data_IF_798678165011
#
_entry.id   IF_798678165011
#
_cell.length_a   1.000
_cell.length_b   1.000
_cell.length_c   1.000
_cell.angle_alpha   90.00
_cell.angle_beta   90.00
_cell.angle_gamma   90.00
#
_symmetry.space_group_name_H-M   'P 1'
#
loop_
_entity.id
_entity.type
_entity.pdbx_description
1 polymer ?
#
# COMPACT_ATOMS: atom_id res chain seq x y z
N UNK A 1 -17.92 59.87 65.88
CA UNK A 1 -18.41 59.41 64.29
C UNK A 1 -17.06 58.14 63.90
N UNK A 2 -17.69 56.99 63.71
CA UNK A 2 -17.06 55.95 63.14
C UNK A 2 -15.76 54.97 63.55
N UNK A 3 -15.95 54.19 63.95
CA UNK A 3 -14.88 52.98 64.50
C UNK A 3 -15.04 52.00 63.21
N UNK A 4 -14.94 52.33 62.48
CA UNK A 4 -15.00 50.86 61.81
C UNK A 4 -14.03 50.72 61.05
N UNK A 5 -12.74 50.79 61.44
CA UNK A 5 -11.52 50.61 59.83
C UNK A 5 -10.90 49.35 60.75
N UNK A 6 -11.19 48.73 62.04
CA UNK A 6 -9.90 47.30 61.94
C UNK A 6 -10.83 46.41 61.42
N UNK A 7 -12.23 46.33 60.74
CA UNK A 7 -12.88 44.66 60.19
C UNK A 7 -12.87 44.78 58.97
N UNK A 8 -12.29 45.72 58.23
CA UNK A 8 -12.47 45.58 56.81
C UNK A 8 -10.97 45.28 56.54
N UNK A 9 -9.81 45.44 56.84
CA UNK A 9 -8.58 44.62 56.77
C UNK A 9 -8.28 43.11 56.93
N UNK A 10 -8.98 42.71 58.31
CA UNK A 10 -9.31 41.16 58.36
C UNK A 10 -10.17 40.34 57.31
N UNK A 11 -10.87 41.33 56.72
CA UNK A 11 -11.53 40.75 55.36
C UNK A 11 -11.03 40.54 54.33
N UNK A 12 -10.02 41.72 54.03
CA UNK A 12 -9.14 41.45 53.07
C UNK A 12 -8.03 40.35 53.08
N UNK A 13 -7.96 40.14 53.86
CA UNK A 13 -6.52 39.05 54.07
C UNK A 13 -7.09 37.18 53.67
N UNK A 14 -8.58 36.94 54.01
CA UNK A 14 -9.41 36.03 53.87
C UNK A 14 -9.31 36.06 52.22
N UNK A 15 -9.56 36.79 51.37
CA UNK A 15 -10.22 36.87 50.49
C UNK A 15 -9.69 35.49 49.01
N UNK A 16 -8.28 35.63 49.06
CA UNK A 16 -7.50 34.66 48.36
C UNK A 16 -7.99 33.17 49.17
N UNK A 17 -8.19 32.86 50.34
CA UNK A 17 -8.47 31.63 50.73
C UNK A 17 -9.61 31.61 50.21
N UNK A 18 -10.76 32.38 50.33
CA UNK A 18 -12.19 32.06 49.99
C UNK A 18 -12.30 32.01 48.45
N UNK A 19 -11.06 32.70 47.79
CA UNK A 19 -11.32 32.38 46.31
C UNK A 19 -10.76 30.75 45.60
N UNK A 20 -9.70 30.66 46.43
CA UNK A 20 -8.82 28.93 46.42
C UNK A 20 -10.02 27.96 46.47
N UNK A 21 -10.62 28.33 47.69
CA UNK A 21 -11.83 27.36 47.80
C UNK A 21 -12.68 27.02 46.70
N UNK A 22 -13.50 28.07 46.13
CA UNK A 22 -14.51 28.43 44.95
C UNK A 22 -13.77 27.88 43.49
N UNK A 23 -12.57 28.29 43.11
CA UNK A 23 -11.60 27.37 41.95
C UNK A 23 -11.81 25.90 42.56
N UNK A 24 -11.46 25.64 43.84
CA UNK A 24 -11.54 23.96 43.86
C UNK A 24 -12.61 23.09 44.20
N UNK A 25 -13.73 23.71 44.25
CA UNK A 25 -15.10 23.24 44.15
C UNK A 25 -15.88 23.31 42.85
N UNK A 26 -14.89 24.03 41.59
CA UNK A 26 -15.40 23.91 39.96
C UNK A 26 -14.78 22.68 39.09
N UNK A 27 -14.09 21.74 40.28
CA UNK A 27 -13.76 20.90 39.43
C UNK A 27 -14.37 18.91 39.80
N UNK A 28 -15.28 19.25 40.68
CA UNK A 28 -15.98 18.26 41.24
C UNK A 28 -17.27 17.58 40.70
N UNK A 29 -18.00 18.69 39.43
CA UNK A 29 -18.92 18.73 39.10
C UNK A 29 -19.55 18.35 37.58
N UNK A 30 -18.29 17.58 37.07
CA UNK A 30 -17.95 17.54 35.52
C UNK A 30 -17.46 16.61 35.08
N UNK A 31 -18.23 15.49 35.77
CA UNK A 31 -18.50 14.17 35.08
C UNK A 31 -19.39 13.40 35.46
N UNK A 32 -20.37 13.18 33.73
CA UNK A 32 -21.65 12.96 34.01
C UNK A 32 -21.69 11.30 34.36
N UNK A 33 -22.15 11.13 35.48
CA UNK A 33 -22.18 9.74 36.00
C UNK A 33 -23.32 9.07 35.11
N UNK A 34 -23.11 7.83 34.59
CA UNK A 34 -23.91 7.09 33.75
C UNK A 34 -24.10 6.27 34.68
N UNK A 35 -25.63 6.61 34.74
CA UNK A 35 -26.52 5.83 35.80
C UNK A 35 -26.70 4.27 34.56
N UNK A 36 -26.18 3.48 34.95
CA UNK A 36 -26.13 2.30 34.47
C UNK A 36 -27.33 1.62 35.44
N UNK A 37 -28.67 0.83 35.11
CA UNK A 37 -29.83 0.07 35.71
C UNK A 37 -28.95 -1.43 36.31
N UNK A 38 -28.92 -1.26 37.73
CA UNK A 38 -28.26 -2.61 38.35
C UNK A 38 -29.45 -3.47 37.87
N UNK A 39 -28.53 -4.48 37.29
CA UNK A 39 -29.60 -5.69 37.06
C UNK A 39 -28.95 -6.74 37.44
N UNK A 40 -29.66 -7.01 38.90
CA UNK A 40 -28.62 -8.20 40.09
C UNK A 40 -28.05 -9.00 39.54
N UNK A 41 -28.73 -9.65 38.08
CA UNK A 41 -29.19 -11.54 37.52
C UNK A 41 -28.66 -11.17 35.94
N UNK A 42 -27.94 -10.23 35.44
CA UNK A 42 -27.86 -10.38 33.70
C UNK A 42 -26.44 -10.11 33.68
N UNK A 43 -25.32 -10.40 34.55
CA UNK A 43 -23.72 -10.81 34.33
C UNK A 43 -23.73 -12.29 34.10
N UNK A 44 -24.13 -13.23 33.39
CA UNK A 44 -23.43 -14.26 33.55
C UNK A 44 -22.14 -14.27 32.88
N UNK A 45 -21.32 -14.30 33.81
CA UNK A 45 -19.83 -14.23 33.55
C UNK A 45 -19.77 -15.52 32.60
N UNK A 46 -20.26 -15.85 31.81
CA UNK A 46 -19.34 -16.67 30.49
C UNK A 46 -17.31 -16.79 30.75
N UNK A 47 -16.80 -18.06 31.41
CA UNK A 47 -15.40 -18.45 31.55
C UNK A 47 -15.29 -17.34 30.17
N UNK A 48 -13.59 -16.57 30.65
CA UNK A 48 -13.15 -16.12 30.11
C UNK A 48 -12.11 -16.72 29.21
N UNK A 49 -12.88 -16.66 27.80
CA UNK A 49 -12.05 -17.27 26.42
C UNK A 49 -10.88 -17.14 26.50
N UNK A 50 -10.02 -18.10 26.91
CA UNK A 50 -8.17 -17.59 27.44
C UNK A 50 -7.74 -18.31 25.41
N UNK A 51 -8.69 -18.71 24.90
CA UNK A 51 -8.23 -19.60 23.44
C UNK A 51 -7.39 -17.85 22.90
N UNK A 52 -6.49 -17.81 22.12
CA UNK A 52 -5.79 -16.98 21.36
C UNK A 52 -6.72 -16.09 20.32
N UNK A 53 -7.18 -15.05 19.98
CA UNK A 53 -8.09 -15.33 19.36
C UNK A 53 -7.26 -15.85 17.83
N UNK A 54 -8.10 -16.48 17.06
CA UNK A 54 -7.47 -16.95 16.08
C UNK A 54 -7.21 -16.09 14.91
N UNK A 55 -7.78 -14.84 15.16
CA UNK A 55 -7.73 -13.92 14.02
C UNK A 55 -6.56 -12.52 14.95
N UNK A 56 -5.60 -12.75 14.47
CA UNK A 56 -4.81 -11.58 14.97
C UNK A 56 -5.83 -10.35 14.71
N UNK A 57 -6.35 -9.30 15.75
CA UNK A 57 -6.59 -7.97 15.22
C UNK A 57 -5.75 -7.12 14.84
N UNK A 58 -5.09 -7.45 13.87
CA UNK A 58 -4.92 -6.37 13.06
C UNK A 58 -6.26 -6.05 11.55
N UNK A 59 -7.62 -5.32 12.13
CA UNK A 59 -8.56 -5.19 11.57
C UNK A 59 -7.80 -4.08 10.00
N UNK A 60 -7.20 -4.36 9.27
CA UNK A 60 -6.72 -3.60 8.07
C UNK A 60 -8.36 -2.65 7.23
N UNK A 61 -8.54 -1.91 7.44
CA UNK A 61 -9.42 -0.63 7.09
C UNK A 61 -8.85 0.08 6.34
N UNK A 62 -9.26 -0.28 4.58
CA UNK A 62 -8.34 0.66 3.54
C UNK A 62 -8.86 2.08 3.56
N UNK A 63 -7.98 2.79 3.14
CA UNK A 63 -8.37 4.08 3.10
C UNK A 63 -8.97 4.38 0.97
N UNK A 64 -10.43 4.85 1.67
CA UNK A 64 -10.90 4.52 -0.24
C UNK A 64 -10.12 6.16 -1.12
N UNK A 65 -9.27 5.75 -2.04
CA UNK A 65 -8.40 6.41 -3.01
C UNK A 65 -9.26 7.40 -4.13
N UNK A 66 -10.26 7.20 -4.24
CA UNK A 66 -11.38 7.48 -4.96
C UNK A 66 -11.43 9.01 -5.07
N UNK A 67 -11.54 8.99 -3.91
CA UNK A 67 -11.91 10.61 -3.57
C UNK A 67 -10.73 11.90 -3.92
N UNK A 68 -9.84 11.38 -3.61
CA UNK A 68 -8.38 11.59 -3.66
C UNK A 68 -8.16 11.94 -5.29
N UNK A 69 -8.51 10.45 -5.75
CA UNK A 69 -7.95 10.57 -7.14
C UNK A 69 -9.03 11.70 -8.24
N UNK A 70 -9.87 11.50 -7.45
CA UNK A 70 -11.08 12.56 -8.53
C UNK A 70 -10.43 13.83 -7.84
N UNK A 71 -10.23 14.42 -6.53
CA UNK A 71 -10.15 15.36 -6.44
C UNK A 71 -8.47 16.36 -6.81
N UNK A 72 -7.56 15.61 -7.07
CA UNK A 72 -6.42 15.63 -7.46
C UNK A 72 -6.40 15.63 -8.85
N UNK A 73 -7.43 14.75 -9.97
CA UNK A 73 -7.47 15.02 -11.07
C UNK A 73 -6.47 13.58 -11.74
N UNK A 74 -5.86 12.70 -10.93
CA UNK A 74 -5.14 11.82 -10.90
C UNK A 74 -5.56 10.47 -12.27
N UNK A 75 -4.89 10.66 -13.18
CA UNK A 75 -4.71 9.59 -14.56
C UNK A 75 -4.71 8.14 -14.02
N UNK A 76 -5.11 7.35 -14.33
CA UNK A 76 -4.72 5.85 -14.07
C UNK A 76 -3.74 5.19 -15.24
N UNK A 77 -2.66 4.76 -14.59
CA UNK A 77 -1.56 4.60 -15.43
C UNK A 77 -1.58 2.92 -15.71
N UNK A 78 -1.96 2.57 -15.57
CA UNK A 78 -2.10 0.55 -15.43
C UNK A 78 -3.28 0.20 -16.01
N UNK A 79 -2.61 -0.80 -17.43
CA UNK A 79 -3.79 -2.04 -18.10
C UNK A 79 -3.28 -3.06 -17.25
N UNK A 80 -2.44 -3.52 -17.03
CA UNK A 80 -1.58 -5.29 -17.01
C UNK A 80 -1.16 -4.94 -15.97
N UNK A 81 -1.76 -5.70 -14.71
CA UNK A 81 -0.83 -5.73 -13.76
C UNK A 81 -0.63 -7.49 -13.31
N UNK A 82 0.76 -8.05 -13.30
CA UNK A 82 1.23 -9.08 -13.19
C UNK A 82 2.01 -9.08 -11.32
N UNK A 83 1.13 -10.31 -10.82
CA UNK A 83 1.89 -10.44 -9.20
C UNK A 83 2.65 -11.89 -9.09
N UNK A 84 4.25 -11.96 -8.46
CA UNK A 84 4.81 -12.32 -8.61
C UNK A 84 5.16 -12.79 -6.86
N UNK A 85 4.55 -13.94 -6.07
CA UNK A 85 5.11 -14.40 -4.84
C UNK A 85 5.70 -15.45 -4.75
N UNK A 86 7.01 -15.08 -3.48
CA UNK A 86 8.24 -15.79 -3.67
C UNK A 86 7.60 -16.95 -2.14
N UNK A 87 7.91 -17.99 -2.60
CA UNK A 87 7.56 -18.95 -1.45
C UNK A 87 8.37 -19.84 -1.23
N UNK A 88 9.70 -19.61 -1.69
CA UNK A 88 10.81 -20.83 -1.44
C UNK A 88 10.95 -21.00 -0.07
N UNK A 89 10.77 -19.96 0.61
CA UNK A 89 11.29 -20.35 2.49
C UNK A 89 10.03 -21.32 3.04
N UNK A 90 8.69 -21.31 2.36
CA UNK A 90 7.72 -22.27 2.84
C UNK A 90 8.28 -24.23 3.13
N UNK A 91 9.02 -24.48 2.20
CA UNK A 91 9.71 -25.76 2.48
C UNK A 91 10.44 -25.88 3.83
N UNK A 92 10.77 -24.92 4.00
CA UNK A 92 12.26 -24.88 5.17
C UNK A 92 10.75 -24.29 6.59
N UNK A 93 9.58 -24.20 6.68
CA UNK A 93 8.79 -24.17 7.63
C UNK A 93 8.06 -25.42 8.72
N UNK A 94 8.57 -25.09 9.50
CA UNK A 94 7.52 -26.28 10.58
C UNK A 94 6.29 -26.74 10.47
N UNK A 95 5.04 -25.47 9.92
CA UNK A 95 3.93 -24.84 9.69
C UNK A 95 3.74 -25.27 8.37
N UNK A 96 2.14 -25.43 7.75
CA UNK A 96 2.28 -25.52 6.42
C UNK A 96 2.34 -23.76 5.69
N UNK A 97 2.60 -23.10 6.34
CA UNK A 97 3.36 -21.93 5.52
C UNK A 97 4.22 -21.34 6.59
N UNK A 98 4.97 -20.82 5.90
CA UNK A 98 6.37 -20.06 6.75
C UNK A 98 5.89 -18.87 7.50
N UNK A 99 5.82 -18.07 8.22
CA UNK A 99 5.41 -16.78 8.65
C UNK A 99 6.09 -15.45 7.49
N UNK A 100 7.15 -16.17 6.71
CA UNK A 100 7.26 -15.08 5.64
C UNK A 100 6.10 -15.11 4.57
N UNK A 101 5.59 -16.27 4.21
CA UNK A 101 4.61 -16.18 3.50
C UNK A 101 3.15 -15.73 4.26
N UNK A 102 3.01 -15.93 5.06
CA UNK A 102 1.85 -15.34 5.48
C UNK A 102 1.70 -14.29 5.74
N UNK A 103 2.68 -13.40 5.67
CA UNK A 103 3.59 -11.62 5.54
C UNK A 103 3.52 -11.40 4.38
N UNK A 104 3.79 -11.78 3.17
CA UNK A 104 3.80 -11.93 1.50
C UNK A 104 2.49 -12.15 1.71
N UNK A 105 1.75 -12.63 1.81
CA UNK A 105 -0.09 -13.21 1.23
C UNK A 105 -1.00 -11.63 2.18
N UNK A 106 -0.43 -11.10 3.57
CA UNK A 106 -0.81 -10.38 3.96
C UNK A 106 -0.94 -8.78 3.32
N UNK A 107 0.18 -9.06 2.89
CA UNK A 107 0.98 -7.98 1.88
C UNK A 107 0.18 -7.74 0.59
N UNK A 108 -0.35 -9.26 0.26
CA UNK A 108 -1.02 -8.82 -1.36
C UNK A 108 -2.36 -8.79 -0.85
N UNK A 109 -2.81 -9.60 0.09
CA UNK A 109 -4.27 -8.87 0.25
C UNK A 109 -4.37 -8.01 1.01
N UNK A 110 -3.81 -7.03 1.76
CA UNK A 110 -4.40 -5.45 1.89
C UNK A 110 -3.97 -4.66 1.16
N UNK A 111 -2.53 -5.20 -0.38
CA UNK A 111 -2.68 -4.45 -1.33
C UNK A 111 -4.40 -4.59 -2.69
N UNK A 112 -4.80 -5.27 -2.57
CA UNK A 112 -6.40 -5.94 -3.45
C UNK A 112 -6.98 -5.04 -2.31
N UNK A 113 -7.44 -5.19 -1.34
CA UNK A 113 -8.27 -5.02 -0.43
C UNK A 113 -8.38 -2.90 -0.75
N UNK A 114 -6.97 -2.10 -0.90
CA UNK A 114 -7.06 -1.06 -1.05
C UNK A 114 -7.13 -0.38 -2.43
N UNK A 115 -7.13 -1.39 -3.25
CA UNK A 115 -7.36 -1.42 -4.69
C UNK A 115 -8.51 -0.80 -5.35
N UNK A 116 -8.50 0.62 -6.09
CA UNK A 116 -9.53 0.35 -6.34
C UNK A 116 -10.05 0.42 -7.68
N UNK A 117 -11.89 0.18 -7.45
CA UNK A 117 -12.28 -0.70 -8.88
C UNK A 117 -12.38 0.14 -9.95
N UNK A 118 -11.12 -0.68 -10.73
CA UNK A 118 -10.13 0.11 -11.79
C UNK A 118 -10.32 -1.25 -13.17
N UNK A 119 -10.45 -0.98 -14.60
CA UNK A 119 -10.43 -1.65 -15.48
C UNK A 119 -8.93 -2.45 -15.86
N UNK A 120 -8.31 -2.89 -15.04
CA UNK A 120 -7.36 -3.40 -15.42
C UNK A 120 -7.18 -4.87 -15.58
N UNK A 121 -6.05 -5.93 -16.20
CA UNK A 121 -6.00 -6.98 -16.65
C UNK A 121 -4.99 -7.21 -15.23
N UNK A 122 -5.06 -8.62 -14.41
CA UNK A 122 -4.28 -9.24 -13.47
C UNK A 122 -4.21 -10.38 -13.68
N UNK A 123 -2.91 -10.82 -13.33
CA UNK A 123 -2.53 -12.60 -12.81
C UNK A 123 -2.00 -12.32 -11.82
N UNK A 124 -2.08 -13.88 -10.73
CA UNK A 124 -0.83 -13.88 -9.80
C UNK A 124 -0.44 -15.44 -9.73
N UNK A 125 0.81 -15.60 -9.71
CA UNK A 125 1.67 -16.78 -9.50
C UNK A 125 2.45 -16.52 -8.67
N UNK A 126 2.88 -17.84 -7.91
CA UNK A 126 4.15 -17.94 -7.17
C UNK A 126 5.20 -18.70 -7.72
N UNK A 127 6.58 -18.45 -7.06
CA UNK A 127 7.03 -19.07 -7.25
C UNK A 127 8.08 -19.36 -6.10
N UNK A 128 9.03 -20.28 -6.06
CA UNK A 128 9.91 -20.93 -4.90
C UNK A 128 10.18 -22.66 -4.90
N UNK A 129 8.97 -23.50 -5.40
CA UNK A 129 9.12 -24.56 -5.44
C UNK A 129 9.59 -24.62 -7.05
N UNK A 130 10.44 -25.90 -7.69
CA UNK A 130 10.73 -26.16 -8.55
C UNK A 130 9.28 -27.19 -9.32
N UNK A 131 9.08 -27.33 -10.53
CA UNK A 131 8.23 -28.41 -11.25
C UNK A 131 8.17 -29.86 -10.53
N UNK A 132 9.50 -30.35 -10.66
CA UNK A 132 9.69 -31.52 -9.48
C UNK A 132 8.95 -31.58 -7.93
N UNK A 133 8.75 -30.28 -7.47
CA UNK A 133 8.06 -30.65 -6.18
C UNK A 133 7.16 -30.22 -6.28
N UNK A 134 6.63 -30.15 -7.54
CA UNK A 134 4.77 -29.72 -7.62
C UNK A 134 4.19 -31.52 -7.94
N UNK A 135 4.85 -32.46 -8.22
CA UNK A 135 4.71 -33.43 -8.56
C UNK A 135 3.70 -34.53 -7.17
N UNK A 136 4.62 -34.13 -6.15
CA UNK A 136 3.99 -34.81 -4.73
C UNK A 136 2.87 -34.00 -4.16
N UNK A 137 2.52 -33.02 -4.64
CA UNK A 137 1.33 -32.35 -4.27
C UNK A 137 0.18 -32.40 -5.18
N UNK A 138 -0.53 -32.95 -5.20
CA UNK A 138 -1.74 -33.78 -5.77
C UNK A 138 -3.05 -33.11 -5.62
N UNK A 139 -2.53 -32.05 -6.62
CA UNK A 139 -3.61 -31.19 -7.28
C UNK A 139 -3.97 -30.94 -8.54
N UNK A 140 -5.19 -30.48 -8.85
CA UNK A 140 -5.48 -30.96 -10.47
C UNK A 140 -4.90 -29.55 -11.16
N UNK A 141 -3.63 -29.32 -10.99
CA UNK A 141 -2.77 -28.09 -11.47
C UNK A 141 -2.38 -28.86 -13.34
N UNK A 142 -2.73 -30.01 -13.65
CA UNK A 142 -2.57 -30.03 -15.05
C UNK A 142 -3.12 -29.62 -16.06
N UNK A 143 -4.35 -28.54 -15.60
CA UNK A 143 -5.16 -28.42 -17.00
C UNK A 143 -5.43 -26.82 -17.30
N UNK A 144 -4.48 -25.93 -15.76
CA UNK A 144 -4.82 -24.57 -16.33
C UNK A 144 -3.51 -23.92 -16.43
N UNK A 145 -2.70 -24.04 -16.02
CA UNK A 145 -1.28 -23.45 -15.23
C UNK A 145 -0.35 -22.53 -16.72
N UNK A 146 -0.71 -22.77 -18.03
CA UNK A 146 0.11 -22.00 -19.21
C UNK A 146 -0.76 -21.67 -20.06
N UNK A 147 -1.45 -22.66 -20.78
CA UNK A 147 -2.53 -22.37 -21.84
C UNK A 147 -3.41 -21.67 -22.11
N UNK A 148 -4.05 -20.91 -21.09
CA UNK A 148 -4.92 -20.40 -20.83
C UNK A 148 -4.40 -19.05 -20.70
N UNK A 149 -3.09 -19.03 -20.70
CA UNK A 149 -2.73 -17.24 -20.89
C UNK A 149 -2.83 -16.56 -22.52
N UNK A 150 -3.67 -17.03 -23.30
CA UNK A 150 -3.85 -16.49 -24.56
C UNK A 150 -5.74 -16.75 -24.87
N UNK A 151 -6.38 -15.58 -25.09
CA UNK A 151 -6.12 -13.95 -24.92
C UNK A 151 -7.97 -13.75 -24.43
N UNK A 152 -7.45 -14.00 -23.07
CA UNK A 152 -8.79 -13.12 -22.25
C UNK A 152 -8.29 -13.45 -21.06
N UNK A 153 -7.70 -13.22 -20.07
CA UNK A 153 -7.37 -12.50 -18.47
C UNK A 153 -8.54 -12.14 -18.35
N UNK A 154 -9.50 -13.40 -17.76
CA UNK A 154 -11.05 -13.42 -16.99
C UNK A 154 -10.81 -12.97 -15.84
N UNK A 155 -11.28 -11.30 -15.89
CA UNK A 155 -11.76 -10.87 -14.70
C UNK A 155 -12.61 -11.83 -13.77
N UNK A 156 -12.05 -12.81 -13.32
CA UNK A 156 -12.77 -12.57 -11.54
C UNK A 156 -12.41 -11.60 -10.60
N UNK A 157 -13.55 -10.98 -9.99
CA UNK A 157 -13.56 -10.37 -8.82
C UNK A 157 -12.31 -11.31 -8.19
N UNK A 158 -11.44 -9.95 -7.84
CA UNK A 158 -10.17 -10.43 -6.76
C UNK A 158 -10.34 -10.63 -5.41
N UNK A 159 -11.84 -11.56 -5.43
CA UNK A 159 -12.26 -12.67 -3.90
C UNK A 159 -11.08 -14.01 -4.50
N UNK A 160 -9.98 -13.54 -4.14
CA UNK A 160 -9.42 -14.09 -3.81
C UNK A 160 -9.54 -15.09 -2.49
N UNK A 161 -9.99 -16.22 -2.18
CA UNK A 161 -10.78 -16.35 -1.26
C UNK A 161 -9.52 -16.79 0.14
N UNK A 162 -8.39 -15.87 0.31
CA UNK A 162 -7.08 -15.91 0.84
C UNK A 162 -7.79 -16.28 2.62
N UNK A 163 -9.40 -15.88 2.95
CA UNK A 163 -9.49 -16.76 3.77
C UNK A 163 -8.94 -18.16 4.54
N UNK A 164 -9.18 -19.10 2.77
CA UNK A 164 -8.79 -20.22 2.98
C UNK A 164 -7.45 -20.41 2.88
N UNK A 165 -6.42 -19.56 2.49
CA UNK A 165 -4.72 -19.61 2.40
C UNK A 165 -4.69 -20.54 1.50
N UNK A 166 -5.36 -20.78 0.42
CA UNK A 166 -4.94 -21.87 -0.39
C UNK A 166 -3.86 -21.49 -1.45
N UNK A 167 -3.07 -22.47 -2.29
CA UNK A 167 -1.98 -22.46 -2.80
C UNK A 167 -2.78 -21.26 -4.09
N UNK A 168 -1.60 -20.51 -4.76
CA UNK A 168 -1.70 -19.73 -6.19
C UNK A 168 -1.35 -20.71 -7.43
N UNK A 169 -1.43 -20.57 -8.45
CA UNK A 169 -0.73 -21.04 -9.51
C UNK A 169 0.98 -21.23 -9.78
N UNK A 170 1.49 -21.95 -9.47
CA UNK A 170 3.12 -21.71 -9.78
C UNK A 170 3.71 -21.75 -11.03
N UNK A 171 4.63 -20.68 -11.19
CA UNK A 171 5.74 -20.67 -12.41
C UNK A 171 6.31 -22.05 -11.89
N UNK A 172 6.85 -23.48 -10.98
CA UNK A 172 7.53 -24.13 -11.13
C UNK A 172 9.05 -23.57 -10.62
N UNK A 173 9.35 -22.64 -10.47
CA UNK A 173 10.99 -22.13 -10.36
C UNK A 173 11.06 -22.25 -8.96
N UNK A 174 12.34 -21.91 -8.91
CA UNK A 174 13.21 -21.94 -7.54
C UNK A 174 13.17 -20.54 -7.07
N UNK A 175 13.57 -19.36 -8.49
CA UNK A 175 14.11 -17.91 -7.29
C UNK A 175 13.54 -16.99 -8.51
N UNK A 176 13.70 -15.78 -8.20
CA UNK A 176 13.06 -15.16 -9.33
C UNK A 176 13.44 -14.98 -10.67
N UNK A 177 15.05 -15.41 -10.62
CA UNK A 177 15.55 -15.13 -12.07
C UNK A 177 14.97 -16.45 -12.85
N UNK A 178 15.06 -17.37 -12.30
CA UNK A 178 13.94 -18.88 -13.46
C UNK A 178 12.82 -18.39 -13.09
N UNK A 179 12.10 -17.68 -12.71
CA UNK A 179 10.78 -17.17 -12.80
C UNK A 179 10.57 -16.28 -14.11
N UNK A 180 11.46 -14.66 -13.49
CA UNK A 180 11.22 -14.23 -14.96
C UNK A 180 12.08 -14.71 -16.17
N UNK A 181 12.82 -15.62 -16.07
CA UNK A 181 12.50 -16.34 -17.67
C UNK A 181 11.74 -17.18 -18.17
N UNK A 182 11.09 -17.94 -17.24
CA UNK A 182 9.65 -18.34 -17.94
C UNK A 182 8.73 -17.66 -18.38
N UNK A 183 8.29 -16.20 -17.77
CA UNK A 183 7.89 -15.36 -18.19
C UNK A 183 8.43 -15.09 -19.70
N UNK A 184 9.73 -14.71 -19.50
CA UNK A 184 10.06 -13.57 -20.74
C UNK A 184 10.53 -14.82 -22.24
N UNK A 185 10.08 -16.48 -21.81
CA UNK A 185 9.90 -17.57 -22.71
C UNK A 185 8.73 -16.88 -23.46
N UNK A 186 7.70 -16.56 -23.00
CA UNK A 186 6.30 -16.57 -23.40
C UNK A 186 6.36 -15.04 -24.69
N UNK A 187 5.93 -15.47 -25.43
CA UNK A 187 5.33 -14.67 -26.12
C UNK A 187 4.15 -13.56 -25.99
N UNK A 188 4.61 -12.62 -25.63
CA UNK A 188 3.55 -11.76 -24.63
C UNK A 188 3.31 -10.65 -26.15
N UNK A 189 2.28 -10.72 -26.48
CA UNK A 189 1.61 -9.14 -27.00
C UNK A 189 0.90 -8.83 -26.07
N UNK A 190 1.33 -7.80 -25.69
CA UNK A 190 0.79 -6.67 -24.82
C UNK A 190 0.86 -5.35 -25.90
N UNK A 191 -0.44 -5.34 -26.01
CA UNK A 191 -0.65 -3.44 -26.64
C UNK A 191 -0.05 -2.45 -25.69
N UNK A 192 -0.19 -2.61 -24.14
CA UNK A 192 0.21 -1.77 -22.65
C UNK A 192 1.29 -2.29 -22.33
N UNK A 193 1.89 -1.04 -21.61
CA UNK A 193 2.77 -1.45 -20.80
C UNK A 193 2.18 -2.38 -19.59
N UNK A 194 3.16 -2.79 -19.20
CA UNK A 194 2.78 -4.21 -17.94
C UNK A 194 3.21 -3.39 -16.38
N UNK A 195 2.64 -3.56 -15.67
CA UNK A 195 3.05 -3.53 -14.03
C UNK A 195 3.46 -5.28 -13.32
N UNK A 196 4.40 -5.17 -12.92
CA UNK A 196 5.18 -6.12 -12.17
C UNK A 196 5.22 -6.14 -10.63
N UNK A 197 4.39 -6.41 -9.99
CA UNK A 197 4.47 -6.57 -8.61
C UNK A 197 5.15 -8.01 -7.96
N UNK A 198 6.40 -7.75 -7.12
CA UNK A 198 6.68 -9.05 -6.68
C UNK A 198 7.24 -9.07 -5.20
N UNK A 199 6.56 -9.84 -4.41
CA UNK A 199 6.32 -9.14 -3.10
C UNK A 199 7.36 -11.03 -2.76
N UNK A 200 8.42 -10.73 -2.14
CA UNK A 200 9.49 -11.88 -1.92
C UNK A 200 10.22 -11.32 -0.67
N UNK A 201 11.30 -12.46 0.58
CA UNK A 201 11.70 -12.12 1.25
C UNK A 201 13.12 -10.94 0.89
N UNK A 202 13.53 -10.13 1.35
CA UNK A 202 15.23 -9.60 1.14
C UNK A 202 15.58 -10.36 0.94
N UNK A 203 16.30 -11.48 1.99
CA UNK A 203 17.00 -12.47 1.92
C UNK A 203 17.53 -13.20 0.22
N UNK A 204 16.20 -13.77 -0.23
CA UNK A 204 16.21 -14.04 -1.67
C UNK A 204 16.08 -13.32 -2.77
N UNK A 205 16.55 -12.13 -2.76
CA UNK A 205 16.65 -10.74 -3.67
C UNK A 205 17.95 -10.94 -3.72
N UNK A 206 18.85 -12.12 -4.43
CA UNK A 206 20.21 -11.57 -4.20
C UNK A 206 20.84 -11.09 -5.88
N UNK A 207 21.81 -10.81 -6.03
CA UNK A 207 23.05 -10.16 -7.41
C UNK A 207 21.86 -11.07 -8.77
N UNK A 208 21.79 -11.89 -8.70
CA UNK A 208 21.49 -13.03 -9.40
C UNK A 208 19.97 -12.32 -10.05
N UNK A 209 19.13 -12.41 -8.98
CA UNK A 209 17.31 -12.27 -9.30
C UNK A 209 17.90 -10.75 -9.46
N UNK A 210 18.54 -9.90 -9.31
CA UNK A 210 18.47 -8.05 -9.62
C UNK A 210 18.93 -8.18 -11.31
N UNK A 211 19.95 -9.18 -11.74
CA UNK A 211 20.62 -8.93 -12.54
C UNK A 211 19.38 -9.16 -13.83
N UNK A 212 18.70 -10.35 -13.23
CA UNK A 212 17.26 -11.54 -14.12
C UNK A 212 16.53 -10.21 -14.35
N UNK A 213 16.11 -9.74 -13.38
CA UNK A 213 14.92 -8.36 -13.19
C UNK A 213 15.31 -7.10 -14.07
N UNK A 214 17.00 -6.89 -14.24
CA UNK A 214 17.19 -6.10 -15.24
C UNK A 214 16.90 -5.95 -16.64
N UNK A 215 17.48 -7.32 -16.87
CA UNK A 215 17.58 -8.09 -18.50
C UNK A 215 15.40 -8.60 -18.95
N UNK A 216 14.89 -8.32 -17.95
CA UNK A 216 13.51 -8.45 -18.09
C UNK A 216 12.94 -7.19 -18.65
N UNK A 217 13.52 -6.09 -17.30
CA UNK A 217 13.18 -4.71 -17.92
C UNK A 217 13.71 -4.13 -19.54
N UNK A 218 14.80 -4.53 -19.57
CA UNK A 218 15.61 -4.00 -20.75
C UNK A 218 14.87 -4.58 -22.40
N UNK A 219 14.50 -6.17 -22.13
CA UNK A 219 13.87 -7.00 -22.74
C UNK A 219 12.63 -6.22 -23.00
N UNK A 220 11.42 -6.12 -21.97
CA UNK A 220 10.35 -5.35 -22.19
C UNK A 220 9.83 -4.53 -22.77
N UNK A 221 11.31 -3.07 -22.77
CA UNK A 221 11.27 -2.20 -23.33
C UNK A 221 11.43 -2.36 -24.71
N UNK A 222 11.89 -3.34 -25.27
CA UNK A 222 11.49 -3.31 -26.71
C UNK A 222 9.86 -3.30 -27.36
N UNK A 223 8.82 -3.41 -26.35
CA UNK A 223 7.57 -3.18 -26.44
C UNK A 223 6.97 -2.08 -26.07
N UNK A 224 6.10 -2.02 -24.62
CA UNK A 224 5.79 -0.99 -24.14
C UNK A 224 6.52 -0.70 -22.75
N UNK A 225 7.51 -1.47 -22.35
CA UNK A 225 7.92 -1.58 -21.33
C UNK A 225 7.71 -2.20 -19.70
N UNK A 226 8.05 -2.06 -18.64
CA UNK A 226 7.68 -2.78 -17.90
C UNK A 226 7.76 -1.58 -16.60
N UNK A 227 6.89 -1.37 -15.18
CA UNK A 227 7.41 -0.80 -14.07
C UNK A 227 6.90 -2.01 -13.14
N UNK A 228 8.50 -1.47 -12.51
CA UNK A 228 8.50 -2.81 -11.22
C UNK A 228 8.36 -2.16 -9.22
N UNK A 229 7.67 -2.90 -9.56
CA UNK A 229 7.29 -2.38 -7.66
C UNK A 229 7.68 -3.63 -7.18
N UNK A 230 8.52 -3.27 -5.79
CA UNK A 230 8.92 -5.21 -4.71
C UNK A 230 8.30 -4.03 -3.61
N UNK A 231 7.87 -5.53 -3.44
CA UNK A 231 7.78 -5.68 -1.77
C UNK A 231 8.70 -6.64 -0.81
N UNK A 232 9.53 -6.22 -0.41
CA UNK A 232 10.30 -6.98 0.73
C UNK A 232 10.10 -7.76 1.85
N UNK A 233 9.63 -8.47 1.99
CA UNK A 233 9.60 -9.22 3.94
C UNK A 233 10.65 -9.26 4.13
N UNK A 234 10.57 -9.06 5.28
CA UNK A 234 11.49 -8.81 6.84
C UNK A 234 12.26 -7.66 7.56
N UNK A 235 13.00 -7.35 7.83
CA UNK A 235 13.22 -6.44 8.65
C UNK A 235 14.78 -5.72 8.30
N UNK A 236 15.15 -5.90 7.13
CA UNK A 236 16.51 -5.20 6.47
C UNK A 236 15.65 -3.86 5.58
N UNK A 237 16.12 -3.21 5.95
CA UNK A 237 16.03 -1.78 5.16
C UNK A 237 16.19 -2.33 4.07
N UNK A 238 14.89 -1.52 3.18
CA UNK A 238 14.96 -1.21 2.14
C UNK A 238 15.54 -0.63 1.30
N UNK A 239 16.82 -0.95 0.65
CA UNK A 239 17.74 -0.20 0.30
C UNK A 239 17.74 -0.66 -1.29
N UNK A 240 17.20 0.64 -2.10
CA UNK A 240 17.80 0.87 -3.55
C UNK A 240 17.96 -0.38 -4.48
N UNK A 241 17.72 -1.31 -3.95
CA UNK A 241 17.98 -2.87 -4.91
C UNK A 241 17.20 -2.53 -6.50
N UNK A 242 16.16 -2.18 -6.41
CA UNK A 242 15.50 -1.62 -7.65
C UNK A 242 15.53 -0.07 -7.93
N UNK A 243 15.71 0.72 -7.14
CA UNK A 243 15.46 2.57 -7.14
C UNK A 243 16.26 2.87 -8.04
N UNK A 244 16.69 3.22 -9.64
CA UNK A 244 17.63 3.65 -10.65
C UNK A 244 16.23 4.76 -10.45
N UNK A 245 16.89 5.89 -10.36
CA UNK A 245 15.74 7.05 -10.58
C UNK A 245 15.76 7.49 -12.08
N UNK A 246 15.79 6.74 -12.89
CA UNK A 246 15.49 6.76 -14.49
C UNK A 246 14.85 5.92 -14.80
N UNK A 247 14.51 5.16 -14.12
CA UNK A 247 13.21 3.85 -14.29
C UNK A 247 12.45 3.75 -13.03
N UNK A 248 11.07 3.17 -13.83
CA UNK A 248 9.70 3.45 -13.61
C UNK A 248 10.09 1.89 -12.31
N UNK A 249 8.84 2.24 -11.26
CA UNK A 249 9.16 1.25 -10.58
C UNK A 249 9.78 2.04 -9.12
N UNK A 250 9.09 0.92 -8.17
CA UNK A 250 10.37 1.10 -7.11
C UNK A 250 9.97 0.02 -5.58
N UNK A 251 10.76 0.26 -4.82
CA UNK A 251 11.03 -1.15 -3.66
C UNK A 251 10.34 -0.44 -1.94
N UNK A 252 9.66 -1.44 -1.32
CA UNK A 252 8.98 -1.18 -0.10
C UNK A 252 8.87 -2.37 0.74
N UNK A 253 9.51 -2.18 2.07
CA UNK A 253 8.98 -3.08 3.05
C UNK A 253 7.84 -3.38 3.34
N UNK A 254 7.24 -4.88 3.37
CA UNK A 254 5.68 -5.01 3.38
C UNK A 254 4.97 -4.49 5.01
N UNK A 255 6.46 -4.61 6.36
CA UNK A 255 6.22 -4.00 6.91
C UNK A 255 5.37 -2.16 6.88
N UNK A 256 6.57 -1.41 6.11
CA UNK A 256 6.09 -0.28 5.99
C UNK A 256 4.48 0.16 5.16
N UNK A 257 4.41 -0.93 4.62
CA UNK A 257 3.15 -0.88 3.60
C UNK A 257 1.75 -1.48 4.94
N UNK A 258 2.44 -1.95 5.70
CA UNK A 258 1.04 -2.54 6.76
C UNK A 258 0.52 -1.63 7.33
N UNK A 259 0.51 -0.28 7.45
CA UNK A 259 -0.68 0.80 7.77
C UNK A 259 -1.82 0.88 6.67
N UNK A 260 -2.82 1.38 6.96
CA UNK A 260 -3.74 1.66 5.56
C UNK A 260 -3.41 2.91 4.71
N UNK A 261 -2.41 4.01 5.15
CA UNK A 261 -2.46 5.27 4.93
C UNK A 261 -1.31 5.09 4.30
N UNK A 262 -0.38 4.10 4.74
CA UNK A 262 1.44 3.95 3.48
C UNK A 262 0.69 2.54 2.11
N UNK A 263 -0.12 1.45 2.77
CA UNK A 263 -0.95 0.83 1.63
C UNK A 263 -1.28 1.67 0.72
N UNK A 264 -2.23 2.89 0.89
CA UNK A 264 -3.19 3.44 0.50
C UNK A 264 -2.10 4.61 -0.52
N UNK A 265 -1.17 5.47 -0.16
CA UNK A 265 -0.23 5.76 -1.06
C UNK A 265 0.33 4.74 -1.63
N UNK A 266 1.02 3.27 -1.16
CA UNK A 266 1.48 2.29 -1.81
C UNK A 266 1.01 2.29 -3.31
N UNK A 267 -0.62 2.19 -3.20
CA UNK A 267 -1.65 1.37 -4.62
C UNK A 267 -1.55 2.71 -4.98
N UNK A 268 -1.54 3.94 -4.70
CA UNK A 268 -1.63 5.18 -5.35
C UNK A 268 -0.52 5.17 -6.55
N UNK A 269 0.74 5.05 -5.83
CA UNK A 269 1.87 5.08 -6.99
C UNK A 269 2.06 4.05 -7.94
N UNK A 270 1.36 3.20 -7.47
CA UNK A 270 1.72 2.12 -8.29
C UNK A 270 0.02 1.93 -9.98
N UNK A 271 -1.13 2.50 -9.35
CA UNK A 271 -1.91 2.70 -10.43
C UNK A 271 -2.21 4.28 -10.83
N UNK A 272 -1.93 5.20 -10.33
CA UNK A 272 -1.78 6.27 -11.22
C UNK A 272 -0.91 7.01 -10.98
N UNK A 273 -0.84 7.89 -12.05
CA UNK A 273 0.42 8.87 -12.28
C UNK A 273 -0.84 10.64 -12.09
N UNK A 274 0.25 11.80 -12.09
CA UNK A 274 -0.38 13.27 -11.96
C UNK A 274 -0.54 13.55 -12.81
N UNK A 275 -1.73 14.28 -13.60
CA UNK A 275 -1.85 14.77 -14.70
C UNK A 275 -0.92 15.50 -15.53
N UNK A 276 -0.98 15.42 -16.85
CA UNK A 276 -0.21 16.24 -17.87
C UNK A 276 0.29 17.34 -17.69
N UNK A 277 1.19 17.92 -17.78
CA UNK A 277 2.01 19.31 -17.78
C UNK A 277 3.19 19.20 -18.82
N UNK A 278 2.21 19.48 -20.48
CA UNK A 278 3.00 19.51 -21.41
C UNK A 278 4.24 20.23 -21.91
N UNK A 279 3.87 21.36 -21.19
CA UNK A 279 5.38 21.70 -21.78
C UNK A 279 6.20 22.39 -20.19
N UNK A 280 5.99 21.64 -19.37
CA UNK A 280 6.79 21.48 -17.90
C UNK A 280 7.13 22.49 -17.17
N UNK A 281 6.20 23.72 -17.40
CA UNK A 281 6.08 24.80 -16.58
C UNK A 281 5.82 24.73 -15.09
N UNK A 282 5.25 23.58 -14.88
CA UNK A 282 4.76 23.26 -13.26
C UNK A 282 3.21 23.06 -12.82
N UNK A 283 2.41 23.81 -13.69
CA UNK A 283 0.97 23.72 -13.93
C UNK A 283 0.47 23.26 -14.97
N UNK A 284 -0.56 22.06 -14.43
CA UNK A 284 -0.95 20.51 -15.26
C UNK A 284 -1.85 21.77 -16.44
N UNK A 285 -2.11 20.77 -17.28
CA UNK A 285 -2.83 21.50 -18.52
C UNK A 285 -4.37 21.56 -18.81
N UNK A 286 -4.47 20.88 -17.76
CA UNK A 286 -6.27 20.79 -17.53
C UNK A 286 -6.71 22.76 -16.52
N UNK A 287 -5.17 23.05 -16.34
CA UNK A 287 -5.16 24.27 -15.19
C UNK A 287 -4.34 25.46 -16.00
N UNK A 288 -3.17 25.15 -17.10
CA UNK A 288 -2.97 25.93 -17.63
C UNK A 288 -3.87 27.08 -18.61
N UNK A 289 -4.01 28.21 -18.81
CA UNK A 289 -4.52 28.92 -19.32
C UNK A 289 -3.51 29.65 -20.55
N UNK A 290 -2.07 29.17 -20.52
CA UNK A 290 -1.16 30.21 -21.23
C UNK A 290 -0.07 28.21 -22.00
N UNK A 291 -0.65 28.11 -22.42
CA UNK A 291 -0.20 26.86 -23.07
C UNK A 291 1.45 26.85 -23.97
N UNK A 292 2.29 26.37 -24.15
CA UNK A 292 3.71 26.49 -24.51
C UNK A 292 4.39 27.55 -23.98
N UNK A 293 4.64 27.77 -22.68
CA UNK A 293 5.51 28.56 -22.00
C UNK A 293 6.83 27.44 -22.28
N UNK A 294 7.96 28.05 -22.63
CA UNK A 294 9.40 28.25 -23.09
C UNK A 294 9.80 27.36 -21.61
N UNK A 295 10.49 26.49 -21.33
CA UNK A 295 11.05 25.83 -20.32
C UNK A 295 12.34 26.67 -19.39
N UNK A 296 11.87 26.92 -18.19
CA UNK A 296 13.24 27.77 -17.29
C UNK A 296 12.35 28.65 -17.45
N UNK A 297 11.49 29.46 -17.77
CA UNK A 297 10.71 30.40 -17.27
C UNK A 297 9.83 30.62 -16.43
N UNK A 298 9.53 31.73 -15.58
CA UNK A 298 9.08 31.92 -14.19
C UNK A 298 7.32 31.71 -14.67
N UNK A 299 6.32 30.69 -14.57
CA UNK A 299 5.24 31.28 -14.33
C UNK A 299 4.76 31.84 -13.25
N UNK A 300 3.32 32.38 -13.62
CA UNK A 300 2.39 32.56 -12.36
C UNK A 300 1.02 31.53 -12.06
N UNK A 301 0.56 31.14 -11.29
CA UNK A 301 -0.63 30.25 -10.88
C UNK A 301 -1.54 29.79 -12.00
N UNK A 302 -1.47 30.48 -12.87
CA UNK A 302 -2.41 30.34 -14.35
C UNK A 302 -1.82 29.74 -15.70
N UNK A 303 -0.34 29.58 -15.06
CA UNK A 303 0.93 28.50 -16.40
C UNK A 303 1.12 30.06 -17.58
N UNK A 304 0.66 31.02 -17.30
CA UNK A 304 1.21 32.54 -17.42
C UNK A 304 2.59 32.94 -17.39
N UNK A 305 3.40 33.49 -18.07
CA UNK A 305 4.52 34.45 -17.74
C UNK A 305 4.56 35.13 -16.26
N UNK A 306 5.06 34.99 -15.72
CA UNK A 306 4.74 36.22 -14.80
C UNK A 306 5.67 37.34 -15.22
N UNK A 307 6.71 37.52 -16.12
CA UNK A 307 7.48 38.54 -16.50
C UNK A 307 7.27 38.64 -17.95
N UNK A 308 6.61 39.68 -18.48
CA UNK A 308 6.89 40.00 -20.04
C UNK A 308 8.27 39.77 -20.72
N UNK A 309 7.97 38.70 -21.34
CA UNK A 309 9.82 38.85 -22.01
C UNK A 309 10.04 40.04 -22.99
N UNK A 310 10.70 40.71 -22.45
CA UNK A 310 10.95 42.30 -23.14
C UNK A 310 12.32 42.07 -24.23
N UNK A 311 12.75 40.88 -24.77
CA UNK A 311 13.13 40.39 -25.75
C UNK A 311 12.85 39.71 -27.07
N UNK A 312 11.26 40.78 -27.30
CA UNK A 312 10.74 41.08 -28.55
C UNK A 312 11.65 42.21 -29.19
N UNK A 313 12.50 42.26 -30.40
CA UNK A 313 12.60 43.17 -31.06
C UNK A 313 11.47 43.82 -31.51
#
# INVERSE_FOLDING_TARGET
MNSKLPLILFTLRLLPFWLAILLLYGCATQEHVINAPYQPHSATLENYRTQPHQRVHDVFSPVRLQTKAAEQHLQVKIDNLLVLIDTSLDKLAPTPYSATFLSAYEALHRFIHSTPALPFETSVFEFGAAASDLESLSFDAQAQNLAQLHPRFALKPLDLHLEKRQRLPSLGKRDLAGALDTLTAQHWRFDQPLTLLIIAPWQQLNTHSLRALKMFKKRMAIHQGVCVYLVGIGAEYSRSLADNAHECGFSVSAQWIAQPAEMAHFVERVMYTFPADSDNDGIYDFADRCPATRPGRIVNRHGCYQFADTRRP
#
